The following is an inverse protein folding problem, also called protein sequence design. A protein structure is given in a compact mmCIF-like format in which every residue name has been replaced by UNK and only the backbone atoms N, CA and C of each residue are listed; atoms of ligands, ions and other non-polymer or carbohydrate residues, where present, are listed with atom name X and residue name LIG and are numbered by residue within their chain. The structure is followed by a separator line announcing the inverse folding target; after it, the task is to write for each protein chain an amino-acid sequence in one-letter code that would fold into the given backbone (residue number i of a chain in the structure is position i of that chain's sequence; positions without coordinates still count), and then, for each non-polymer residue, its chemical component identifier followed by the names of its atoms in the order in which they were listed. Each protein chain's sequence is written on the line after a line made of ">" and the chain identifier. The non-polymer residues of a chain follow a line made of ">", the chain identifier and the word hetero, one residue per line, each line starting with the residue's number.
data_IF_238255755147
#
_entry.id   IF_238255755147
#
_cell.length_a   1.000
_cell.length_b   1.000
_cell.length_c   1.000
_cell.angle_alpha   90.00
_cell.angle_beta   90.00
_cell.angle_gamma   90.00
#
_symmetry.space_group_name_H-M   'P 1'
#
loop_
_entity.id
_entity.type
_entity.pdbx_description
1 polymer ?
#
# COMPACT_ATOMS: atom_id res chain seq x y z
N UNK A 1 -20.75 -14.84 6.81
CA UNK A 1 -20.82 -13.55 6.05
C UNK A 1 -19.78 -13.12 5.07
N UNK A 2 -19.66 -12.64 3.83
CA UNK A 2 -18.73 -12.68 3.47
C UNK A 2 -18.37 -10.90 3.79
N UNK A 3 -16.88 -10.51 3.99
CA UNK A 3 -16.39 -9.24 4.27
C UNK A 3 -15.80 -8.43 2.69
N UNK A 4 -16.93 -7.86 2.39
CA UNK A 4 -16.95 -7.15 0.95
C UNK A 4 -15.71 -6.17 0.93
N UNK A 5 -15.92 -4.94 1.94
CA UNK A 5 -14.62 -4.13 2.47
C UNK A 5 -13.32 -4.45 2.80
N UNK A 6 -13.39 -5.25 3.49
CA UNK A 6 -12.22 -6.06 3.94
C UNK A 6 -11.45 -7.05 2.13
N UNK A 7 -12.16 -7.47 1.48
CA UNK A 7 -11.92 -7.88 0.11
C UNK A 7 -11.38 -6.96 -0.95
N UNK A 8 -12.05 -6.06 -1.27
CA UNK A 8 -11.76 -4.25 -2.15
C UNK A 8 -10.08 -4.05 -0.99
N UNK A 9 -10.43 -3.92 -0.06
CA UNK A 9 -9.16 -3.50 0.91
C UNK A 9 -7.61 -3.73 0.28
N UNK A 10 -8.27 -4.95 0.58
CA UNK A 10 -6.89 -6.57 0.21
C UNK A 10 -6.96 -6.64 -1.15
N UNK A 11 -7.35 -6.44 -2.03
CA UNK A 11 -7.53 -6.56 -3.60
C UNK A 11 -6.83 -4.99 -4.29
N UNK A 12 -7.68 -3.81 -3.32
CA UNK A 12 -6.52 -2.49 -4.00
C UNK A 12 -5.27 -2.57 -3.07
N UNK A 13 -4.96 -2.91 -2.25
CA UNK A 13 -3.46 -2.76 -1.63
C UNK A 13 -2.62 -3.70 -3.29
N UNK A 14 -2.97 -4.54 -3.11
CA UNK A 14 -2.40 -5.76 -4.14
C UNK A 14 -2.29 -5.29 -5.42
N UNK A 15 -3.05 -4.77 -5.81
CA UNK A 15 -2.90 -3.93 -6.87
C UNK A 15 -1.98 -2.87 -7.03
N UNK A 16 -1.98 -1.36 -6.07
CA UNK A 16 -1.14 -0.91 -6.00
C UNK A 16 0.20 -0.99 -6.17
N UNK A 17 0.88 -2.50 -5.58
CA UNK A 17 1.89 -2.88 -5.82
C UNK A 17 2.41 -3.75 -6.58
N UNK A 18 1.29 -3.97 -7.99
CA UNK A 18 1.20 -4.52 -8.61
C UNK A 18 1.66 -6.03 -8.55
N UNK A 19 1.17 -6.78 -7.47
CA UNK A 19 1.15 -8.35 -7.06
C UNK A 19 0.06 -9.35 -7.30
N UNK A 20 -1.00 -8.47 -7.99
CA UNK A 20 -2.52 -9.50 -8.48
C UNK A 20 -2.17 -10.34 -9.59
N UNK A 21 -1.53 -10.24 -10.35
CA UNK A 21 -1.03 -11.05 -11.80
C UNK A 21 0.32 -11.61 -11.33
N UNK A 22 1.51 -11.25 -10.35
CA UNK A 22 2.83 -11.24 -10.97
C UNK A 22 3.16 -12.08 -9.35
N UNK A 23 4.21 -13.12 -9.50
CA UNK A 23 4.63 -13.31 -8.54
C UNK A 23 5.79 -12.96 -8.05
N UNK A 24 5.74 -12.60 -6.83
CA UNK A 24 6.85 -11.52 -6.60
C UNK A 24 6.94 -12.01 -4.95
N UNK A 25 8.66 -11.81 -4.41
CA UNK A 25 9.35 -12.97 -3.29
C UNK A 25 8.69 -11.25 -2.44
N UNK A 26 8.67 -12.20 -1.26
CA UNK A 26 8.30 -11.49 -0.45
C UNK A 26 9.20 -10.21 0.52
N UNK A 27 10.72 -10.67 0.19
CA UNK A 27 11.80 -9.64 0.11
C UNK A 27 12.00 -8.86 -0.84
N UNK A 28 11.12 -8.95 -1.73
CA UNK A 28 11.32 -7.74 -3.12
C UNK A 28 9.74 -6.57 -1.84
N UNK A 29 9.10 -7.21 -2.30
CA UNK A 29 7.54 -6.17 -1.67
C UNK A 29 8.14 -5.44 -0.51
N UNK A 30 8.42 -6.07 0.78
CA UNK A 30 8.90 -5.58 2.30
C UNK A 30 10.99 -6.23 3.00
N UNK A 31 11.62 -5.53 2.28
CA UNK A 31 13.03 -5.45 2.58
C UNK A 31 12.91 -5.69 3.66
N UNK A 32 14.01 -6.65 4.08
CA UNK A 32 14.36 -6.36 5.94
C UNK A 32 15.17 -5.57 6.54
N UNK A 33 15.67 -4.93 4.98
CA UNK A 33 16.80 -3.93 5.29
C UNK A 33 16.71 -2.91 4.37
N UNK A 34 17.89 -1.76 4.47
CA UNK A 34 18.05 -1.37 3.38
C UNK A 34 18.95 -1.22 2.26
N UNK A 35 19.58 -2.37 2.98
CA UNK A 35 20.39 -2.90 2.04
C UNK A 35 19.70 -4.16 0.87
N UNK A 36 18.48 -4.54 1.33
CA UNK A 36 17.74 -5.28 0.62
C UNK A 36 16.95 -3.95 -0.58
N UNK A 37 16.46 -3.20 0.29
CA UNK A 37 15.08 -2.62 -0.33
C UNK A 37 15.96 -1.71 -1.39
N UNK A 38 17.50 -1.91 -1.75
CA UNK A 38 18.43 -1.02 -2.63
C UNK A 38 18.97 -2.15 -3.93
N UNK A 39 18.59 -2.83 -3.86
CA UNK A 39 19.08 -4.06 -4.82
C UNK A 39 18.14 -4.16 -6.67
N UNK A 40 19.02 -4.37 -7.25
CA UNK A 40 18.17 -3.80 -8.95
C UNK A 40 16.97 -4.72 -8.99
N UNK A 41 17.06 -5.51 -8.32
CA UNK A 41 15.95 -6.45 -8.27
C UNK A 41 14.57 -5.43 -7.77
N UNK A 42 14.54 -4.84 -6.63
CA UNK A 42 13.52 -3.49 -6.07
C UNK A 42 13.25 -2.60 -6.94
N UNK A 43 14.52 -2.52 -7.21
CA UNK A 43 14.32 -1.14 -8.44
C UNK A 43 13.50 -1.78 -9.50
N UNK A 44 13.71 -2.83 -10.47
CA UNK A 44 12.82 -3.52 -11.35
C UNK A 44 11.75 -3.74 -11.36
N UNK A 45 10.87 -3.78 -9.54
CA UNK A 45 9.72 -3.98 -9.66
C UNK A 45 9.19 -2.56 -9.70
N UNK A 46 9.56 -2.10 -8.27
CA UNK A 46 9.01 -0.83 -8.05
C UNK A 46 8.95 0.35 -9.04
N UNK A 47 10.10 0.95 -9.09
CA UNK A 47 10.14 2.39 -9.68
C UNK A 47 10.46 1.81 -11.50
N UNK A 48 10.96 1.45 -11.86
CA UNK A 48 10.99 0.95 -13.05
C UNK A 48 10.05 0.02 -13.42
N UNK A 49 9.16 -0.78 -13.06
CA UNK A 49 7.86 -1.49 -13.14
C UNK A 49 6.48 -0.52 -12.98
N UNK A 50 5.36 -1.31 -12.63
CA UNK A 50 4.21 -0.85 -13.12
C UNK A 50 3.81 -0.41 -11.52
N UNK A 51 4.21 -0.92 -10.34
CA UNK A 51 3.61 -0.19 -8.83
C UNK A 51 3.65 1.13 -8.67
N UNK A 52 2.40 1.32 -7.97
CA UNK A 52 1.79 3.13 -8.40
C UNK A 52 2.12 3.29 -6.60
N UNK A 53 2.64 2.74 -5.88
CA UNK A 53 3.49 2.96 -4.57
C UNK A 53 4.68 2.14 -4.32
N UNK A 54 5.84 2.34 -3.44
CA UNK A 54 6.73 1.88 -3.42
C UNK A 54 6.88 1.34 -1.56
N UNK A 55 5.49 1.87 -0.83
CA UNK A 55 5.24 1.14 0.16
C UNK A 55 4.58 -0.50 -0.25
N UNK A 56 5.66 -1.03 0.77
CA UNK A 56 5.37 -2.43 0.79
C UNK A 56 4.39 -2.82 1.29
N UNK A 57 3.45 -4.10 1.66
CA UNK A 57 2.62 -4.34 2.16
C UNK A 57 2.18 -4.01 3.83
N UNK A 58 3.30 -3.93 4.44
CA UNK A 58 3.56 -3.82 5.78
C UNK A 58 3.15 -2.07 6.09
N UNK A 59 3.79 -1.38 4.95
CA UNK A 59 3.44 0.32 5.01
C UNK A 59 1.90 0.48 4.56
N UNK A 60 1.43 -0.34 3.26
CA UNK A 60 0.35 -0.06 3.24
C UNK A 60 -1.19 -0.71 4.58
N UNK A 61 -0.71 -1.57 5.39
CA UNK A 61 -1.05 -2.11 6.55
C UNK A 61 -1.34 -1.07 7.41
N UNK A 62 -0.15 -0.13 7.45
CA UNK A 62 0.41 0.42 8.49
C UNK A 62 -0.95 1.99 7.99
N UNK A 63 -0.84 2.42 7.03
CA UNK A 63 -1.68 3.15 6.39
C UNK A 63 -3.17 2.61 6.82
N UNK A 64 -3.50 1.80 6.30
CA UNK A 64 -4.88 1.26 6.39
C UNK A 64 -5.01 1.18 8.12
N UNK A 65 -4.54 0.65 9.21
CA UNK A 65 -4.85 0.90 10.35
C UNK A 65 -5.32 2.27 11.13
N UNK A 66 -4.59 3.32 10.43
CA UNK A 66 -4.29 4.50 10.92
C UNK A 66 -5.15 5.17 10.27
N UNK A 67 -5.77 5.29 9.44
CA UNK A 67 -6.85 5.66 8.81
C UNK A 67 -8.10 5.47 9.69
N UNK A 68 -8.46 3.72 9.37
CA UNK A 68 -9.29 3.11 10.08
C UNK A 68 -9.23 3.47 11.86
N UNK A 69 -8.23 3.55 12.38
CA UNK A 69 -8.50 4.38 13.89
C UNK A 69 -9.23 5.39 13.69
N UNK A 70 -8.59 6.31 13.27
CA UNK A 70 -9.16 7.77 13.23
C UNK A 70 -10.46 7.75 12.89
N UNK A 71 -11.04 6.95 12.25
CA UNK A 71 -12.40 6.95 11.91
C UNK A 71 -13.48 6.37 12.85
N UNK A 72 -12.92 5.36 13.52
CA UNK A 72 -13.76 4.51 15.04
C UNK A 72 -13.73 5.53 16.22
N UNK A 73 -12.24 5.96 15.99
CA UNK A 73 -12.39 6.95 17.49
C UNK A 73 -13.01 8.39 16.92
N UNK A 74 -13.59 8.44 15.78
CA UNK A 74 -14.16 9.76 16.01
C UNK A 74 -13.25 11.06 15.87
N UNK A 75 -12.03 10.49 14.93
CA UNK A 75 -10.76 11.79 15.16
C UNK A 75 -11.03 12.60 13.25
N UNK A 76 -11.58 14.35 14.21
CA UNK A 76 -11.65 15.20 12.60
C UNK A 76 -10.78 15.33 12.19
N UNK A 77 -10.50 15.71 11.07
CA UNK A 77 -9.17 16.22 10.16
C UNK A 77 -9.48 15.27 8.80
N UNK A 78 -8.15 15.77 8.27
CA UNK A 78 -8.06 15.21 6.21
C UNK A 78 -6.81 14.86 6.98
N UNK A 79 -6.60 14.10 5.81
CA UNK A 79 -5.30 12.98 5.56
C UNK A 79 -4.45 13.74 4.49
N UNK A 80 -3.02 13.59 4.60
CA UNK A 80 -1.92 14.03 3.87
C UNK A 80 -1.24 12.98 3.61
N UNK A 81 -0.06 13.06 2.22
CA UNK A 81 0.91 12.27 2.37
C UNK A 81 2.28 13.41 1.52
N UNK A 82 2.89 13.80 2.24
CA UNK A 82 4.31 14.80 1.95
C UNK A 82 5.02 14.00 1.21
N UNK A 83 4.95 13.68 0.00
CA UNK A 83 5.64 13.24 -1.07
C UNK A 83 5.29 11.74 -1.59
N UNK A 84 4.03 11.79 -2.98
CA UNK A 84 3.41 11.03 -3.27
C UNK A 84 4.09 9.77 -4.17
N UNK A 85 5.10 10.10 -4.73
CA UNK A 85 5.29 9.92 -6.23
C UNK A 85 4.65 9.44 -7.17
N UNK A 86 3.85 8.13 -7.59
CA UNK A 86 2.48 7.68 -8.34
C UNK A 86 1.52 7.86 -7.75
N UNK A 87 1.60 7.98 -6.47
CA UNK A 87 -0.28 8.41 -5.60
C UNK A 87 -0.43 6.99 -4.96
N UNK A 88 0.21 6.02 -5.46
CA UNK A 88 -0.70 4.70 -4.62
C UNK A 88 -0.93 4.76 -3.04
N UNK A 89 -0.57 5.37 -2.27
CA UNK A 89 -0.88 5.83 -0.72
C UNK A 89 -2.21 6.42 -0.79
N UNK A 90 -1.75 7.63 -1.21
CA UNK A 90 -3.38 8.30 -1.64
C UNK A 90 -4.69 7.42 -1.85
N UNK A 91 -4.20 7.26 -3.11
CA UNK A 91 -5.27 5.92 -3.35
C UNK A 91 -5.87 5.01 -3.13
N UNK A 92 -4.88 4.48 -1.76
CA UNK A 92 -5.52 3.71 -0.58
C UNK A 92 -6.56 4.85 0.17
N UNK A 93 -6.12 5.75 0.13
CA UNK A 93 -6.81 6.37 1.69
C UNK A 93 -7.71 6.72 1.48
N UNK A 94 -7.65 7.04 0.04
CA UNK A 94 -9.29 7.35 -0.80
C UNK A 94 -10.47 5.79 -0.86
N UNK A 95 -9.57 5.10 -0.98
CA UNK A 95 -10.09 4.06 -0.94
C UNK A 95 -11.02 3.25 0.26
N UNK A 96 -9.96 3.61 1.45
CA UNK A 96 -10.60 3.34 2.51
C UNK A 96 -11.88 4.16 2.69
N UNK A 97 -11.84 5.75 2.63
CA UNK A 97 -12.97 6.45 2.35
C UNK A 97 -14.43 6.08 1.69
N UNK A 98 -14.02 5.05 0.74
CA UNK A 98 -14.99 5.18 -0.36
C UNK A 98 -15.90 3.32 0.25
N UNK A 99 -15.85 2.92 1.43
CA UNK A 99 -15.62 1.62 2.15
C UNK A 99 -16.92 1.98 3.09
#
# INVERSE_FOLDING_TARGET
>A
MLNLQALYLNHLKRSLIDINNRDVPESIIDPVSFAEGTKPEWFNHFWFGNALTMCGTKKLENVQFCVESCLDDGISGDFVECGVWRGGVCMLMRGILAT
#
